data_IF_906802563682
#
_entry.id   IF_906802563682
#
_cell.length_a   1.000
_cell.length_b   1.000
_cell.length_c   1.000
_cell.angle_alpha   90.00
_cell.angle_beta   90.00
_cell.angle_gamma   90.00
#
_symmetry.space_group_name_H-M   'P 1'
#
loop_
_entity.id
_entity.type
_entity.pdbx_description
1 polymer ?
#
# COMPACT_ATOMS: atom_id res chain seq x y z
N UNK A 1 -58.02 -7.80 -0.91
CA UNK A 1 -57.14 -8.22 -1.75
C UNK A 1 -56.32 -6.69 -2.07
N UNK A 2 -56.26 -5.79 -2.67
CA UNK A 2 -55.55 -4.57 -2.47
C UNK A 2 -54.38 -4.46 -1.71
N UNK A 3 -54.99 -3.84 -0.34
CA UNK A 3 -54.03 -3.39 0.73
C UNK A 3 -53.39 -4.94 0.94
N UNK A 4 -53.59 -6.63 1.45
CA UNK A 4 -52.74 -7.19 1.41
C UNK A 4 -51.42 -6.67 0.58
N UNK A 5 -51.62 -6.47 -1.12
CA UNK A 5 -50.48 -6.43 -1.55
C UNK A 5 -49.64 -5.27 -1.36
N UNK A 6 -50.35 -3.80 -1.15
CA UNK A 6 -49.47 -2.92 -0.59
C UNK A 6 -49.08 -3.23 0.84
N UNK A 7 -49.30 -4.06 1.73
CA UNK A 7 -48.58 -4.23 3.05
C UNK A 7 -47.37 -5.28 2.57
N UNK A 8 -47.56 -5.92 1.58
CA UNK A 8 -46.33 -7.38 1.31
C UNK A 8 -45.10 -5.98 -0.09
N UNK A 9 -45.85 -5.60 -0.48
CA UNK A 9 -44.76 -4.24 -1.26
C UNK A 9 -44.18 -3.47 -0.48
N UNK A 10 -44.69 -2.66 0.74
CA UNK A 10 -44.30 -1.90 2.06
C UNK A 10 -43.19 -2.70 2.58
N UNK A 11 -43.31 -4.29 3.04
CA UNK A 11 -42.55 -5.12 4.01
C UNK A 11 -41.34 -5.53 2.93
N UNK A 12 -41.11 -5.72 1.60
CA UNK A 12 -40.40 -5.88 0.69
C UNK A 12 -39.13 -4.56 0.74
N UNK A 13 -40.17 -3.49 0.57
CA UNK A 13 -39.44 -2.81 0.47
C UNK A 13 -38.33 -1.90 1.64
N UNK A 14 -38.93 -2.11 3.09
CA UNK A 14 -38.63 -2.41 4.11
C UNK A 14 -37.08 -3.26 4.65
N UNK A 15 -37.28 -4.24 3.85
CA UNK A 15 -36.34 -5.41 4.23
C UNK A 15 -35.18 -5.52 3.26
N UNK A 16 -35.52 -4.39 1.82
CA UNK A 16 -34.84 -4.11 1.11
C UNK A 16 -33.71 -2.86 1.67
N UNK A 17 -34.53 -1.96 2.22
CA UNK A 17 -34.30 -0.66 2.84
C UNK A 17 -33.09 -1.37 4.28
N UNK A 18 -33.19 -2.49 4.80
CA UNK A 18 -32.38 -2.67 6.17
C UNK A 18 -31.30 -3.78 5.48
N UNK A 19 -31.14 -4.09 4.54
CA UNK A 19 -30.16 -4.96 3.94
C UNK A 19 -29.08 -4.16 2.73
N UNK A 20 -29.23 -2.87 2.29
CA UNK A 20 -28.28 -1.48 2.61
C UNK A 20 -27.36 -1.23 3.77
N UNK A 21 -27.14 -1.92 4.68
CA UNK A 21 -26.37 -1.61 5.80
C UNK A 21 -25.25 -2.79 5.85
N UNK A 22 -25.49 -3.66 4.50
CA UNK A 22 -24.38 -4.60 4.29
C UNK A 22 -23.69 -4.00 2.93
N UNK A 23 -23.20 -2.93 3.33
CA UNK A 23 -22.60 -2.36 1.80
C UNK A 23 -21.01 -2.98 2.32
N UNK A 24 -20.46 -4.41 2.41
CA UNK A 24 -19.60 -4.66 2.51
C UNK A 24 -19.23 -5.58 1.55
N UNK A 25 -20.60 -6.57 1.38
CA UNK A 25 -20.18 -7.26 0.00
C UNK A 25 -20.27 -6.98 -1.12
N UNK A 26 -21.24 -6.05 -1.40
CA UNK A 26 -21.34 -4.69 -2.10
C UNK A 26 -19.74 -3.99 -2.97
N UNK A 27 -19.42 -3.04 -1.89
CA UNK A 27 -17.67 -2.85 -2.21
C UNK A 27 -17.11 -4.45 -2.55
N UNK A 28 -17.05 -5.35 -1.63
CA UNK A 28 -16.11 -6.59 -2.13
C UNK A 28 -16.26 -6.78 -3.69
N UNK A 29 -17.60 -7.05 -4.18
CA UNK A 29 -17.81 -7.12 -5.87
C UNK A 29 -17.31 -5.86 -6.14
N UNK A 30 -17.23 -5.29 -5.86
CA UNK A 30 -16.90 -3.58 -6.95
C UNK A 30 -15.87 -3.66 -6.97
N UNK A 31 -15.22 -3.54 -5.46
CA UNK A 31 -13.72 -3.17 -5.46
C UNK A 31 -12.73 -4.51 -5.26
N UNK A 32 -13.16 -5.63 -5.71
CA UNK A 32 -12.77 -6.93 -5.97
C UNK A 32 -11.30 -7.28 -5.89
N UNK A 33 -10.76 -5.97 -6.53
CA UNK A 33 -9.13 -5.84 -7.26
C UNK A 33 -8.73 -4.75 -6.80
N UNK A 34 -7.65 -5.28 -6.31
CA UNK A 34 -6.37 -4.33 -5.33
C UNK A 34 -5.94 -3.29 -6.28
N UNK A 35 -6.07 -1.29 -6.38
CA UNK A 35 -5.65 -0.50 -7.30
C UNK A 35 -4.44 0.47 -6.82
N UNK A 36 -3.97 1.18 -7.25
CA UNK A 36 -3.28 2.52 -7.26
C UNK A 36 -4.21 3.43 -6.49
N UNK A 37 -5.29 3.34 -6.34
CA UNK A 37 -6.11 4.32 -6.16
C UNK A 37 -6.99 4.37 -4.86
N UNK A 38 -6.65 2.88 -4.26
CA UNK A 38 -7.30 2.10 -3.27
C UNK A 38 -7.30 2.95 -1.83
N UNK A 39 -6.11 4.05 -1.48
CA UNK A 39 -5.93 5.05 -0.58
C UNK A 39 -7.31 5.97 -0.55
N UNK A 40 -7.75 6.47 -1.90
CA UNK A 40 -8.82 7.24 -1.94
C UNK A 40 -10.18 6.46 -1.86
N UNK A 41 -10.64 5.00 -2.07
CA UNK A 41 -11.53 4.67 -1.66
C UNK A 41 -12.06 4.37 -0.54
N UNK A 42 -10.84 3.78 0.97
CA UNK A 42 -10.83 3.28 1.78
C UNK A 42 -10.39 4.46 2.91
N UNK A 43 -11.05 4.02 4.22
CA UNK A 43 -10.94 5.28 4.86
C UNK A 43 -9.38 4.91 5.88
N UNK A 44 -8.63 6.18 5.19
CA UNK A 44 -7.14 6.60 5.81
C UNK A 44 -7.08 6.86 6.77
N UNK A 45 -6.03 6.47 8.05
CA UNK A 45 -5.19 7.53 9.19
C UNK A 45 -4.45 8.03 8.25
N UNK A 46 -4.30 9.86 8.55
CA UNK A 46 -2.97 10.34 8.46
C UNK A 46 -1.72 9.52 9.18
N UNK A 47 -0.34 9.71 8.93
CA UNK A 47 0.47 9.83 9.61
C UNK A 47 1.77 11.01 9.73
N UNK A 48 1.64 11.92 10.89
CA UNK A 48 1.94 13.40 10.68
C UNK A 48 3.53 13.22 10.86
N UNK A 49 3.73 14.18 9.88
CA UNK A 49 5.42 14.09 9.26
C UNK A 49 5.65 14.62 10.89
N UNK A 50 7.45 14.95 11.04
CA UNK A 50 8.07 15.35 12.20
C UNK A 50 8.35 16.09 11.75
N UNK A 51 8.75 17.61 12.80
CA UNK A 51 9.26 18.30 12.59
C UNK A 51 10.53 18.78 11.90
N UNK A 52 11.25 17.48 12.19
CA UNK A 52 12.97 17.63 10.48
C UNK A 52 12.57 16.68 10.18
N UNK A 53 12.44 17.16 8.83
CA UNK A 53 12.72 16.28 7.45
C UNK A 53 14.42 15.81 7.24
N UNK A 54 14.55 14.53 7.28
CA UNK A 54 15.81 13.89 6.32
C UNK A 54 15.78 14.42 5.25
N UNK A 55 16.63 14.95 3.77
CA UNK A 55 16.80 14.89 2.75
C UNK A 55 18.11 14.35 2.37
N UNK A 56 17.98 13.60 1.41
CA UNK A 56 18.86 12.81 0.67
C UNK A 56 19.87 13.83 0.15
N UNK A 57 20.90 13.77 -0.61
CA UNK A 57 21.41 14.70 -1.15
C UNK A 57 21.42 13.90 -2.28
N UNK A 58 21.29 14.72 -3.45
CA UNK A 58 21.06 13.94 -4.89
C UNK A 58 22.31 13.98 -5.89
N UNK A 59 22.95 13.21 -6.69
CA UNK A 59 24.52 13.21 -7.36
C UNK A 59 24.42 14.13 -8.49
N UNK A 60 25.29 14.67 -8.29
CA UNK A 60 25.62 15.58 -10.04
C UNK A 60 25.30 14.83 -11.05
N UNK A 61 25.98 13.50 -11.11
CA UNK A 61 25.95 12.89 -12.15
C UNK A 61 25.67 11.47 -11.22
N UNK A 62 24.17 11.43 -12.11
CA UNK A 62 23.30 9.85 -11.62
C UNK A 62 24.44 8.74 -11.92
N UNK A 63 23.89 7.41 -11.19
CA UNK A 63 24.29 6.15 -11.83
C UNK A 63 23.66 5.66 -11.51
N UNK A 64 23.01 5.10 -12.83
CA UNK A 64 22.00 3.93 -13.39
C UNK A 64 22.43 3.08 -14.29
N UNK A 65 22.00 2.08 -14.67
CA UNK A 65 21.99 0.73 -15.44
C UNK A 65 21.32 1.61 -16.72
N UNK A 66 22.46 1.16 -18.14
CA UNK A 66 22.09 1.22 -19.52
C UNK A 66 20.84 0.37 -19.63
N UNK A 67 21.61 -0.89 -19.05
CA UNK A 67 20.59 -1.67 -19.88
C UNK A 67 20.51 -3.26 -18.81
N UNK A 68 19.18 -3.56 -18.98
CA UNK A 68 19.03 -4.99 -18.45
C UNK A 68 18.89 -6.21 -18.41
N UNK A 69 19.89 -6.96 -18.41
CA UNK A 69 20.38 -8.40 -18.75
C UNK A 69 19.84 -9.40 -18.10
N UNK A 70 18.33 -9.85 -18.56
CA UNK A 70 17.05 -10.86 -18.44
C UNK A 70 17.30 -11.57 -19.17
N UNK A 71 17.64 -13.12 -19.12
CA UNK A 71 17.55 -14.58 -19.74
C UNK A 71 18.16 -14.12 -21.03
N UNK A 72 19.35 -13.39 -21.16
CA UNK A 72 20.20 -13.84 -22.77
C UNK A 72 19.58 -12.70 -23.30
N UNK A 73 18.37 -11.33 -22.66
CA UNK A 73 18.24 -10.19 -24.01
C UNK A 73 18.37 -9.54 -23.03
N UNK A 74 18.90 -8.32 -23.79
CA UNK A 74 19.19 -7.07 -23.02
C UNK A 74 18.30 -5.64 -23.91
N UNK A 75 17.77 -5.77 -22.12
CA UNK A 75 16.55 -4.43 -22.26
C UNK A 75 16.80 -2.70 -22.07
N UNK A 76 16.80 -2.04 -22.68
CA UNK A 76 16.85 -1.01 -22.04
C UNK A 76 16.50 -0.33 -21.08
N UNK A 77 17.24 -0.36 -19.62
CA UNK A 77 16.26 -0.13 -18.17
C UNK A 77 15.11 1.12 -17.93
N UNK A 78 15.07 2.06 -18.69
CA UNK A 78 14.15 2.88 -18.60
C UNK A 78 13.04 2.30 -19.22
N UNK A 79 13.23 1.84 -20.32
CA UNK A 79 12.47 1.09 -21.13
C UNK A 79 11.55 -0.03 -20.39
N UNK A 80 12.61 -1.03 -19.97
CA UNK A 80 11.90 -2.11 -19.31
C UNK A 80 10.98 -1.82 -18.05
N UNK A 81 11.37 -0.60 -17.29
CA UNK A 81 10.39 -0.11 -16.07
C UNK A 81 9.15 0.50 -16.75
N UNK A 82 8.86 1.52 -17.52
CA UNK A 82 7.66 1.51 -18.22
C UNK A 82 6.75 0.48 -18.95
N UNK A 83 7.34 -0.38 -19.51
CA UNK A 83 7.02 -1.24 -20.03
C UNK A 83 6.00 -2.57 -18.74
N UNK A 84 6.93 -2.53 -18.12
CA UNK A 84 6.32 -3.08 -17.04
C UNK A 84 5.40 -2.40 -15.64
N UNK A 85 4.88 -0.90 -16.11
CA UNK A 85 3.92 0.32 -15.69
C UNK A 85 4.50 0.42 -14.06
N UNK A 86 5.70 0.41 -14.31
CA UNK A 86 6.32 1.29 -13.13
C UNK A 86 6.10 2.66 -13.17
N UNK A 87 5.88 3.06 -11.59
CA UNK A 87 5.22 4.47 -11.38
C UNK A 87 6.13 4.94 -10.65
N UNK A 88 7.34 4.86 -9.86
CA UNK A 88 7.77 5.63 -9.17
C UNK A 88 9.13 4.07 -9.14
N UNK A 89 10.25 4.76 -9.40
CA UNK A 89 11.85 4.14 -9.08
C UNK A 89 12.79 5.09 -8.70
N UNK A 90 13.71 4.39 -7.63
CA UNK A 90 14.77 5.29 -7.03
C UNK A 90 15.92 4.19 -5.99
N UNK A 91 16.77 5.09 -6.84
CA UNK A 91 18.17 4.41 -6.54
C UNK A 91 19.37 5.16 -5.46
N UNK A 92 19.62 4.23 -4.54
CA UNK A 92 20.34 5.54 -3.16
C UNK A 92 21.40 4.52 -2.81
N UNK A 93 22.44 5.31 -3.13
CA UNK A 93 23.92 4.41 -3.02
C UNK A 93 24.44 5.58 -1.90
N UNK A 94 25.11 4.81 -1.18
CA UNK A 94 26.39 6.08 0.02
C UNK A 94 25.31 7.31 0.35
N UNK A 95 24.20 6.89 1.10
CA UNK A 95 23.75 7.98 1.16
C UNK A 95 23.59 9.19 0.07
N UNK A 96 22.96 8.89 -1.05
CA UNK A 96 22.84 9.72 -2.09
C UNK A 96 22.01 9.23 -3.48
N UNK A 97 21.07 10.23 -3.58
CA UNK A 97 20.35 9.77 -4.20
C UNK A 97 21.10 9.72 -6.03
N UNK A 98 21.24 8.47 -6.74
CA UNK A 98 21.99 8.09 -7.91
C UNK A 98 20.69 8.35 -8.95
N UNK A 99 19.67 7.92 -8.71
CA UNK A 99 18.38 8.05 -10.01
C UNK A 99 17.07 8.14 -9.46
N UNK A 100 16.54 8.99 -9.68
CA UNK A 100 15.13 9.13 -9.25
C UNK A 100 13.93 9.40 -10.61
N UNK A 101 13.05 8.68 -10.86
CA UNK A 101 12.44 8.88 -12.01
C UNK A 101 10.63 8.13 -11.73
N UNK A 102 10.11 9.26 -11.92
CA UNK A 102 8.18 8.86 -11.62
C UNK A 102 7.57 8.83 -13.26
N UNK A 103 6.60 7.88 -13.37
CA UNK A 103 5.61 7.97 -15.13
C UNK A 103 4.52 7.87 -14.43
N UNK A 104 4.06 8.30 -15.50
CA UNK A 104 2.18 8.37 -15.69
C UNK A 104 1.81 9.22 -14.30
N UNK A 105 2.32 10.69 -14.69
CA UNK A 105 1.94 12.02 -14.13
C UNK A 105 1.85 11.53 -12.74
N UNK A 106 2.98 10.73 -11.69
CA UNK A 106 3.42 10.25 -10.61
C UNK A 106 4.57 11.85 -10.24
N UNK A 107 4.54 11.81 -8.87
CA UNK A 107 5.35 12.61 -9.04
C UNK A 107 6.07 12.48 -7.06
N UNK A 108 7.10 12.90 -6.90
CA UNK A 108 7.68 12.56 -4.93
C UNK A 108 6.46 12.91 -4.32
N UNK A 109 5.39 13.68 -4.13
CA UNK A 109 4.94 13.60 -3.33
C UNK A 109 3.15 12.75 -3.41
N UNK A 110 3.31 12.06 -4.82
CA UNK A 110 1.94 11.16 -4.93
C UNK A 110 2.02 10.12 -4.07
N UNK A 111 1.21 9.71 -3.59
CA UNK A 111 0.41 8.26 -2.57
C UNK A 111 0.65 7.20 -3.79
N UNK A 112 1.26 5.70 -3.02
CA UNK A 112 1.47 4.62 -3.82
C UNK A 112 1.07 3.93 -2.97
N UNK A 113 -0.02 2.36 -3.08
CA UNK A 113 0.11 1.69 -2.35
C UNK A 113 1.45 0.95 -2.14
N UNK A 114 2.24 0.63 -0.80
CA UNK A 114 3.62 -0.49 -0.65
C UNK A 114 2.80 -1.68 -0.66
N UNK A 115 1.58 -2.15 -0.66
CA UNK A 115 0.65 -3.16 -0.64
C UNK A 115 1.79 -3.95 0.76
N UNK A 116 2.59 -5.39 0.69
CA UNK A 116 3.51 -5.84 1.37
C UNK A 116 4.67 -5.77 2.58
N UNK A 117 4.90 -4.86 1.48
CA UNK A 117 6.20 -3.49 1.78
C UNK A 117 5.68 -2.91 3.55
N UNK A 118 4.40 -2.64 3.71
CA UNK A 118 4.14 -1.27 5.25
C UNK A 118 4.69 -2.77 6.16
N UNK A 119 4.57 -4.19 5.99
CA UNK A 119 4.53 -5.06 7.63
C UNK A 119 6.16 -4.90 7.82
N UNK A 120 7.04 -4.58 7.35
CA UNK A 120 8.47 -4.46 7.28
C UNK A 120 8.39 -3.45 8.28
N UNK A 121 7.93 -1.73 8.02
CA UNK A 121 7.87 -0.79 8.26
C UNK A 121 7.14 -0.91 9.50
N UNK A 122 5.96 -1.57 9.98
CA UNK A 122 5.04 -1.56 11.27
C UNK A 122 6.11 -2.94 12.09
N UNK A 123 6.61 -3.51 11.98
CA UNK A 123 7.00 -4.62 12.17
C UNK A 123 8.03 -3.59 13.27
N UNK A 124 8.94 -2.88 12.60
CA UNK A 124 10.01 -2.17 13.09
C UNK A 124 9.71 -0.73 14.06
N UNK A 125 8.94 -0.55 13.41
CA UNK A 125 7.96 0.54 14.54
C UNK A 125 7.76 -0.20 15.76
N UNK A 126 6.83 -1.27 15.68
CA UNK A 126 6.05 -1.65 17.07
C UNK A 126 7.36 -2.39 18.10
N UNK A 127 8.55 -3.26 16.87
CA UNK A 127 9.35 -3.70 17.89
C UNK A 127 10.29 -2.54 19.19
N UNK A 128 10.76 -1.87 18.30
CA UNK A 128 11.14 -0.26 18.65
C UNK A 128 10.09 0.04 19.72
N UNK A 129 9.24 0.30 20.02
CA UNK A 129 8.21 0.73 20.92
C UNK A 129 8.39 -0.55 22.06
N UNK A 130 8.50 -1.39 21.91
CA UNK A 130 8.24 -2.47 22.47
C UNK A 130 9.73 -2.73 23.70
N UNK A 131 10.78 -2.06 22.95
CA UNK A 131 11.91 -2.26 23.54
C UNK A 131 12.07 -0.70 24.01
N UNK A 132 11.72 0.14 23.73
CA UNK A 132 11.47 1.40 24.61
C UNK A 132 10.93 1.08 25.70
N UNK A 133 9.77 0.31 25.67
CA UNK A 133 9.17 0.30 26.99
C UNK A 133 9.54 -0.95 27.85
N UNK A 134 10.71 -1.81 27.47
CA UNK A 134 11.62 -2.09 28.85
C UNK A 134 10.73 -3.81 28.72
N UNK A 135 9.64 -4.74 26.96
CA UNK A 135 9.50 -5.13 27.61
C UNK A 135 10.13 -6.60 26.86
N UNK A 136 11.40 -7.18 27.56
CA UNK A 136 11.29 -8.14 26.60
C UNK A 136 11.15 -9.37 26.62
N UNK A 137 10.09 -9.83 27.43
CA UNK A 137 9.71 -11.13 28.04
C UNK A 137 8.86 -11.51 26.65
N UNK A 138 8.31 -11.03 25.54
CA UNK A 138 7.57 -12.01 24.48
C UNK A 138 8.61 -12.97 23.63
N UNK A 139 9.81 -12.73 23.25
CA UNK A 139 10.75 -13.87 22.33
C UNK A 139 10.71 -15.21 22.54
N UNK A 140 10.98 -15.48 24.41
CA UNK A 140 10.70 -16.84 24.16
C UNK A 140 9.51 -17.35 24.31
N UNK A 141 8.32 -16.71 24.71
CA UNK A 141 7.00 -17.07 24.60
C UNK A 141 6.25 -17.23 23.17
N UNK A 142 6.59 -16.49 22.28
CA UNK A 142 6.35 -16.80 20.69
C UNK A 142 7.06 -17.20 20.29
N UNK A 143 8.40 -18.25 20.46
CA UNK A 143 9.07 -19.15 20.08
C UNK A 143 8.80 -20.35 20.46
N UNK A 144 7.85 -20.68 21.44
CA UNK A 144 7.75 -22.04 22.28
C UNK A 144 6.35 -22.31 21.70
N UNK A 145 5.42 -20.99 21.63
CA UNK A 145 3.74 -21.25 20.80
C UNK A 145 3.92 -21.69 19.62
N UNK A 146 5.03 -20.96 18.92
CA UNK A 146 5.32 -21.71 17.08
C UNK A 146 5.94 -22.88 16.56
N UNK A 147 5.72 -24.06 17.47
CA UNK A 147 6.46 -24.94 18.09
C UNK A 147 5.50 -26.41 17.72
N UNK A 148 4.29 -26.08 18.23
CA UNK A 148 3.04 -26.51 18.35
C UNK A 148 3.07 -26.43 16.63
#
# INVERSE_FOLDING_TARGET
>A
MKRLNALKLITLALIALFTQNSCKVGRFVVYNYADIDDHKKFPARNIETGTTKFIFPVAETGKEPKELHLKDKSHPFEQYLEDNKTVAFLIIKNDTVQYEKYWDKYDASSTVPSFSMAKSITGHVLLRHQSAEGNQENEAEIRTRRKV
#
